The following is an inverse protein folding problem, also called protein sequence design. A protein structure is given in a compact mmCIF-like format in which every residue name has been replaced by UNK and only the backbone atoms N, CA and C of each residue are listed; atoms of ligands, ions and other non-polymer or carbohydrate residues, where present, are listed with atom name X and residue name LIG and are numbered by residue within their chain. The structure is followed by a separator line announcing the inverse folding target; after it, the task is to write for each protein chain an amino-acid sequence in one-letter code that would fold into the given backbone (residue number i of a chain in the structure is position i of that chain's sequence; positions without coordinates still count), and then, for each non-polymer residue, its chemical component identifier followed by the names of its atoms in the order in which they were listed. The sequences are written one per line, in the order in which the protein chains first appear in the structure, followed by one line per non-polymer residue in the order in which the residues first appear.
data_IF_375649660860
#
_entry.id   IF_375649660860
#
_cell.length_a   1.000
_cell.length_b   1.000
_cell.length_c   1.000
_cell.angle_alpha   90.00
_cell.angle_beta   90.00
_cell.angle_gamma   90.00
#
_symmetry.space_group_name_H-M   'P 1'
#
loop_
_entity.id
_entity.type
_entity.pdbx_description
1 polymer ?
#
# COMPACT_ATOMS: atom_id res chain seq x y z
N UNK A 1 -18.47 6.26 0.44
CA UNK A 1 -18.17 7.01 1.83
C UNK A 1 -16.46 6.33 2.00
N UNK A 2 -16.94 5.11 2.63
CA UNK A 2 -15.05 4.75 3.45
C UNK A 2 -14.29 4.88 2.33
N UNK A 3 -14.47 3.75 0.82
CA UNK A 3 -13.23 4.03 -0.08
C UNK A 3 -13.08 4.76 -0.37
N UNK A 4 -13.65 5.77 -0.86
CA UNK A 4 -13.73 6.88 -1.51
C UNK A 4 -13.01 8.29 -0.59
N UNK A 5 -13.12 8.32 0.79
CA UNK A 5 -12.55 8.94 1.57
C UNK A 5 -10.67 8.36 1.55
N UNK A 6 -10.54 7.09 1.35
CA UNK A 6 -9.26 6.40 1.37
C UNK A 6 -9.00 6.87 0.25
N UNK A 7 -9.05 6.92 -0.87
CA UNK A 7 -9.11 7.45 -1.96
C UNK A 7 -8.10 8.54 -2.38
N UNK A 8 -9.42 9.66 -1.32
CA UNK A 8 -8.65 11.06 -1.53
C UNK A 8 -7.91 11.22 -0.72
N UNK A 9 -7.47 10.58 0.47
CA UNK A 9 -6.25 10.84 1.35
C UNK A 9 -5.29 10.47 0.58
N UNK A 10 -5.26 9.31 -0.11
CA UNK A 10 -3.88 9.03 -0.87
C UNK A 10 -3.71 9.79 -2.09
N UNK A 11 -4.79 10.21 -2.94
CA UNK A 11 -4.53 11.64 -3.59
C UNK A 11 -3.87 12.29 -3.03
N UNK A 12 -4.61 13.36 -2.05
CA UNK A 12 -4.14 14.43 -1.22
C UNK A 12 -2.53 14.59 -1.13
N UNK A 13 -2.13 13.01 -0.23
CA UNK A 13 -1.00 13.23 -0.37
C UNK A 13 0.03 13.19 -1.06
N UNK A 14 -0.47 12.58 -2.05
CA UNK A 14 0.44 12.45 -3.67
C UNK A 14 0.52 13.11 -4.67
N UNK A 15 -0.83 13.60 -4.43
CA UNK A 15 -0.88 15.23 -5.52
C UNK A 15 -0.53 16.38 -4.86
N UNK A 16 -1.09 16.47 -3.93
CA UNK A 16 -1.28 18.17 -3.54
C UNK A 16 0.35 18.33 -2.20
N UNK A 17 0.30 17.22 -1.56
CA UNK A 17 1.73 17.53 -0.83
C UNK A 17 3.22 17.49 -1.44
N UNK A 18 2.56 18.74 -2.14
CA UNK A 18 4.41 18.69 -3.09
C UNK A 18 5.77 18.90 -2.10
N UNK A 19 5.56 19.50 -0.50
CA UNK A 19 6.65 19.04 0.01
C UNK A 19 7.12 17.92 0.90
N UNK A 20 6.89 16.92 0.76
CA UNK A 20 6.92 15.68 1.20
C UNK A 20 7.77 14.66 0.44
N UNK A 21 8.78 14.69 0.74
CA UNK A 21 9.60 13.81 -0.14
C UNK A 21 9.35 12.45 -0.53
N UNK A 22 9.25 12.21 -1.62
CA UNK A 22 8.67 10.74 -2.53
C UNK A 22 8.90 9.74 -1.37
N UNK A 23 9.71 9.27 -0.81
CA UNK A 23 10.49 8.25 -0.08
C UNK A 23 9.18 8.15 1.01
N UNK A 24 8.99 9.22 1.36
CA UNK A 24 8.18 9.74 2.80
C UNK A 24 7.13 9.37 2.59
N UNK A 25 6.55 9.96 1.54
CA UNK A 25 5.35 9.22 0.71
C UNK A 25 5.08 7.87 0.28
N UNK A 26 5.94 7.02 0.19
CA UNK A 26 5.60 6.22 -0.01
C UNK A 26 5.23 5.26 1.81
N UNK A 27 6.05 5.53 2.79
CA UNK A 27 6.27 5.17 4.18
C UNK A 27 4.89 5.50 4.69
N UNK A 28 4.07 6.65 4.22
CA UNK A 28 2.71 7.12 4.75
C UNK A 28 2.01 6.24 4.16
N UNK A 29 2.33 6.07 2.72
CA UNK A 29 1.14 5.21 2.15
C UNK A 29 1.12 3.71 2.98
N UNK A 30 2.53 3.17 2.91
CA UNK A 30 2.63 1.46 3.85
C UNK A 30 2.23 2.10 4.90
N UNK A 31 1.93 2.77 5.74
CA UNK A 31 1.24 2.58 7.27
C UNK A 31 0.04 3.03 7.00
N UNK A 32 -0.61 3.51 6.32
CA UNK A 32 -1.61 3.80 6.10
C UNK A 32 -2.32 2.47 5.40
N UNK A 33 -1.86 1.58 5.09
CA UNK A 33 -2.74 0.54 4.40
C UNK A 33 -2.38 -0.82 5.34
N UNK A 34 -1.14 -0.80 6.15
CA UNK A 34 -1.37 -1.47 6.93
C UNK A 34 -2.02 -1.52 9.00
N UNK A 35 -2.70 -0.41 8.79
CA UNK A 35 -3.26 -0.22 10.07
C UNK A 35 -4.69 -0.98 10.08
N UNK A 36 -4.65 -1.91 11.00
CA UNK A 36 -6.12 -3.04 11.49
C UNK A 36 -7.04 -1.63 11.56
N UNK A 37 -6.91 -0.71 11.78
CA UNK A 37 -8.13 0.18 12.65
C UNK A 37 -8.61 1.03 11.10
N UNK A 38 -7.41 0.84 10.39
CA UNK A 38 -7.85 1.81 9.18
C UNK A 38 -9.16 1.46 7.69
N UNK A 39 -8.91 2.36 7.59
CA UNK A 39 -10.27 1.82 6.02
C UNK A 39 -9.51 0.55 4.73
N UNK A 40 -8.51 0.79 5.15
CA UNK A 40 -7.48 -0.58 3.87
C UNK A 40 -7.93 -1.54 4.44
N UNK A 41 -8.22 -1.72 5.92
CA UNK A 41 -8.65 -3.53 6.35
C UNK A 41 -9.60 -4.17 5.74
N UNK A 42 -10.62 -3.01 5.45
CA UNK A 42 -12.23 -3.72 5.25
C UNK A 42 -11.98 -4.00 3.84
N UNK A 43 -11.31 -3.63 2.51
CA UNK A 43 -11.34 -3.57 1.00
C UNK A 43 -10.44 -5.52 1.18
N UNK A 44 -8.75 -5.42 2.42
CA UNK A 44 -8.43 -6.59 2.37
C UNK A 44 -8.58 -7.55 2.83
N UNK A 45 -10.19 -7.70 3.36
CA UNK A 45 -10.65 -8.63 4.23
C UNK A 45 -12.07 -8.90 2.41
N UNK A 46 -11.88 -8.04 1.76
CA UNK A 46 -13.30 -8.31 0.89
C UNK A 46 -12.64 -9.21 -0.08
N UNK A 47 -11.25 -9.28 -0.25
CA UNK A 47 -10.79 -9.78 -1.50
C UNK A 47 -10.44 -11.12 -1.04
N UNK A 48 -9.84 -11.53 0.16
CA UNK A 48 -10.05 -13.16 0.54
C UNK A 48 -11.31 -13.72 1.00
N UNK A 49 -12.11 -13.19 1.26
CA UNK A 49 -13.32 -13.47 2.04
C UNK A 49 -14.47 -13.76 1.85
N UNK A 50 -15.19 -12.86 0.97
CA UNK A 50 -16.33 -12.65 0.33
C UNK A 50 -16.20 -12.64 -1.38
N UNK A 51 -15.90 -13.62 -1.83
CA UNK A 51 -15.67 -13.11 -3.11
C UNK A 51 -17.27 -13.74 -4.02
N UNK A 52 -17.36 -15.02 -3.04
CA UNK A 52 -18.76 -15.37 -3.58
C UNK A 52 -20.38 -14.83 -2.77
N UNK A 53 -19.81 -14.30 -1.76
CA UNK A 53 -20.85 -14.18 -0.98
C UNK A 53 -21.39 -12.96 -1.24
N UNK A 54 -20.61 -12.02 -1.63
CA UNK A 54 -20.81 -9.99 -1.99
C UNK A 54 -19.80 -10.01 -3.33
N UNK A 55 -20.26 -10.34 -4.40
CA UNK A 55 -19.47 -10.22 -5.56
C UNK A 55 -19.21 -8.53 -5.79
N UNK A 56 -20.11 -7.50 -5.57
CA UNK A 56 -19.72 -6.11 -5.90
C UNK A 56 -18.96 -5.61 -4.76
N UNK A 57 -18.98 -5.83 -3.48
CA UNK A 57 -17.77 -5.85 -2.53
C UNK A 57 -16.80 -6.00 -3.26
N UNK A 58 -16.35 -6.95 -3.19
CA UNK A 58 -15.12 -8.02 -3.92
C UNK A 58 -14.72 -6.81 -4.96
N UNK A 59 -15.26 -6.93 -6.35
CA UNK A 59 -15.06 -6.29 -7.27
C UNK A 59 -14.94 -4.52 -6.94
N UNK A 60 -15.12 -3.98 -6.02
CA UNK A 60 -14.67 -2.76 -5.47
C UNK A 60 -13.74 -2.61 -4.55
N UNK A 61 -13.06 -3.86 -3.98
CA UNK A 61 -11.94 -4.22 -3.77
C UNK A 61 -10.59 -4.29 -4.68
N UNK A 62 -11.32 -5.08 -5.69
CA UNK A 62 -10.49 -5.61 -6.51
C UNK A 62 -9.82 -4.29 -7.47
N UNK A 63 -10.96 -3.44 -7.62
CA UNK A 63 -10.90 -2.06 -8.50
C UNK A 63 -9.72 -0.93 -7.69
N UNK A 64 -9.97 -1.09 -6.46
CA UNK A 64 -9.48 -0.15 -5.68
C UNK A 64 -8.11 -1.01 -5.16
N UNK A 65 -7.10 -2.08 -4.92
CA UNK A 65 -5.87 -2.60 -5.50
C UNK A 65 -5.33 -2.39 -6.60
N UNK A 66 -5.83 -2.62 -7.46
CA UNK A 66 -5.52 -2.01 -9.11
C UNK A 66 -5.14 -0.46 -9.05
N UNK A 67 -6.21 0.00 -8.80
CA UNK A 67 -5.52 1.77 -8.57
C UNK A 67 -4.32 2.06 -7.94
N UNK A 68 -4.56 1.59 -6.47
CA UNK A 68 -3.31 1.73 -5.49
C UNK A 68 -2.03 0.80 -5.91
N UNK A 69 -1.97 0.24 -7.04
CA UNK A 69 -0.54 -0.48 -7.61
C UNK A 69 -0.52 0.55 -8.74
N UNK A 70 -0.91 0.91 -9.22
CA UNK A 70 -0.53 2.55 -10.21
C UNK A 70 -0.11 3.07 -9.10
N UNK A 71 -0.80 3.57 -8.28
CA UNK A 71 -0.43 5.28 -7.63
C UNK A 71 0.88 4.71 -6.97
N UNK A 72 1.45 3.61 -6.43
CA UNK A 72 2.65 3.03 -6.14
C UNK A 72 3.42 2.85 -6.81
N UNK A 73 3.13 2.65 -8.50
CA UNK A 73 4.76 2.32 -9.70
C UNK A 73 4.52 3.73 -9.94
N UNK A 74 3.59 5.00 -9.63
CA UNK A 74 3.79 6.28 -10.05
C UNK A 74 4.62 7.06 -9.24
N UNK A 75 5.04 6.51 -7.88
CA UNK A 75 5.53 6.82 -6.77
C UNK A 75 7.05 6.61 -7.28
N UNK A 76 6.95 4.98 -7.15
CA UNK A 76 8.51 4.32 -7.41
C UNK A 76 8.97 4.71 -8.99
N UNK A 77 8.44 5.28 -9.64
CA UNK A 77 9.07 5.61 -10.83
C UNK A 77 9.83 7.25 -10.24
N UNK A 78 9.29 7.85 -9.93
CA UNK A 78 9.76 9.12 -9.10
C UNK A 78 11.24 9.24 -8.56
N UNK A 79 10.96 7.70 -7.66
CA UNK A 79 12.54 7.89 -7.23
C UNK A 79 13.80 7.02 -8.07
N UNK A 80 13.18 6.01 -8.88
CA UNK A 80 13.95 5.31 -9.57
C UNK A 80 13.30 5.24 -10.75
N UNK A 81 14.02 5.90 -11.85
CA UNK A 81 13.10 5.90 -13.00
C UNK A 81 12.88 4.09 -13.49
N UNK A 82 14.01 3.27 -13.60
CA UNK A 82 14.20 2.17 -13.92
C UNK A 82 13.05 1.21 -12.68
N UNK A 83 12.17 1.80 -11.94
CA UNK A 83 11.80 1.07 -11.37
C UNK A 83 10.13 0.31 -11.90
N UNK A 84 10.07 -1.07 -11.79
CA UNK A 84 9.20 -1.85 -12.87
C UNK A 84 8.11 -1.78 -12.07
N UNK A 85 7.20 -2.37 -12.55
CA UNK A 85 5.59 -2.89 -11.92
C UNK A 85 5.64 -3.92 -10.99
N UNK A 86 6.40 -4.52 -11.26
CA UNK A 86 6.97 -5.79 -10.40
C UNK A 86 7.45 -5.16 -8.84
N UNK A 87 7.86 -4.17 -8.83
CA UNK A 87 8.51 -3.18 -7.97
C UNK A 87 7.37 -2.99 -7.03
N UNK A 88 5.65 -2.42 -7.74
CA UNK A 88 4.93 -1.76 -6.96
C UNK A 88 3.75 -3.28 -6.46
N UNK A 89 3.79 -4.30 -7.59
CA UNK A 89 3.43 -5.54 -6.88
C UNK A 89 3.71 -6.27 -5.92
N UNK A 90 5.23 -6.20 -5.49
CA UNK A 90 6.01 -6.91 -4.57
C UNK A 90 5.39 -5.59 -3.56
N UNK A 91 5.85 -4.13 -3.50
CA UNK A 91 4.95 -3.51 -2.58
C UNK A 91 3.56 -3.98 -1.69
N UNK A 92 3.11 -3.66 -2.59
CA UNK A 92 1.16 -4.11 -2.41
C UNK A 92 1.33 -5.46 -1.35
N UNK A 93 2.22 -6.48 -1.95
CA UNK A 93 2.62 -7.56 -1.23
C UNK A 93 3.02 -7.63 -0.02
N UNK A 94 3.90 -6.50 0.39
CA UNK A 94 4.61 -6.38 1.96
C UNK A 94 3.27 -6.18 2.73
N UNK A 95 2.53 -4.68 2.04
CA UNK A 95 1.46 -4.52 3.22
C UNK A 95 0.40 -5.45 2.93
N UNK A 96 0.56 -6.50 2.22
CA UNK A 96 -0.68 -7.26 2.31
C UNK A 96 0.16 -8.47 3.31
N UNK A 97 0.94 -8.61 3.27
CA UNK A 97 1.84 -10.05 4.20
C UNK A 97 2.22 -8.90 5.88
N UNK A 98 2.24 -8.15 6.12
CA UNK A 98 2.00 -7.17 7.40
C UNK A 98 1.28 -7.38 7.67
N UNK A 99 -0.50 -7.16 7.01
CA UNK A 99 -1.77 -7.02 7.55
C UNK A 99 -1.38 -8.42 8.17
N UNK A 100 -1.39 -9.65 7.36
CA UNK A 100 -1.32 -11.60 7.35
C UNK A 100 -0.84 -11.51 8.94
N UNK A 101 0.27 -10.83 8.68
CA UNK A 101 1.24 -10.74 10.15
C UNK A 101 0.81 -10.71 11.48
N UNK A 102 0.36 -9.24 11.19
CA UNK A 102 0.03 -8.67 12.38
C UNK A 102 -1.42 -9.17 12.84
N UNK A 103 -2.23 -10.07 12.13
CA UNK A 103 -3.29 -11.09 13.03
C UNK A 103 -2.72 -12.12 13.20
N UNK A 104 -1.49 -12.20 12.75
CA UNK A 104 -0.96 -13.58 13.46
C UNK A 104 -0.10 -14.09 14.25
N UNK A 105 0.62 -12.61 14.45
CA UNK A 105 1.72 -12.65 15.75
C UNK A 105 1.66 -11.16 16.09
N UNK A 106 1.21 -11.34 17.69
CA UNK A 106 1.47 -10.08 17.95
C UNK A 106 2.14 -8.83 18.32
N UNK A 107 3.63 -9.02 17.62
CA UNK A 107 4.78 -8.67 17.52
C UNK A 107 5.16 -7.98 16.42
N UNK A 108 5.75 -6.69 17.10
CA UNK A 108 5.83 -5.66 15.77
C UNK A 108 7.44 -5.52 15.09
N UNK A 109 8.07 -6.09 15.79
CA UNK A 109 9.72 -6.27 15.36
C UNK A 109 10.85 -6.63 14.17
N UNK A 110 9.73 -7.55 13.12
CA UNK A 110 9.98 -7.54 11.85
C UNK A 110 10.04 -7.11 10.96
N UNK A 111 8.96 -5.85 11.04
CA UNK A 111 8.15 -5.15 9.97
C UNK A 111 8.69 -4.04 9.48
N UNK A 112 9.23 -3.18 10.33
CA UNK A 112 10.45 -1.97 9.34
C UNK A 112 11.39 -2.54 8.89
N UNK A 113 12.13 -3.69 8.92
CA UNK A 113 13.47 -4.15 8.45
C UNK A 113 12.88 -4.70 6.91
N UNK A 114 11.67 -5.60 6.95
CA UNK A 114 12.04 -5.74 5.38
C UNK A 114 11.58 -4.48 4.07
N UNK A 115 10.44 -3.77 4.91
CA UNK A 115 10.09 -2.54 4.60
C UNK A 115 11.41 -1.41 3.70
N UNK A 116 12.15 -0.91 5.01
CA UNK A 116 12.78 -0.26 4.80
C UNK A 116 14.18 -0.50 3.91
N UNK A 117 14.79 -2.33 3.85
CA UNK A 117 15.51 -2.43 2.95
C UNK A 117 15.30 -2.39 1.38
N UNK A 118 13.44 -2.56 1.23
CA UNK A 118 13.05 -2.58 -0.11
C UNK A 118 13.12 -0.90 -0.40
N UNK A 119 13.37 -0.22 0.32
CA UNK A 119 13.29 1.26 -0.22
C UNK A 119 14.61 1.32 -0.30
N UNK A 120 15.28 1.10 0.73
CA UNK A 120 17.34 1.23 0.21
C UNK A 120 17.51 0.77 -1.03
N UNK A 121 17.05 -0.11 -1.72
CA UNK A 121 17.36 -0.86 -2.96
C UNK A 121 16.75 0.02 -4.47
N UNK A 122 15.69 0.83 -3.59
CA UNK A 122 14.96 1.77 -5.01
C UNK A 122 15.65 3.51 -4.54
N UNK A 123 16.77 3.68 -3.58
CA UNK A 123 17.33 4.50 -3.63
C UNK A 123 18.74 4.76 -3.92
N UNK A 124 19.38 5.33 -5.01
CA UNK A 124 20.91 5.35 -5.13
C UNK A 124 21.42 5.21 -3.95
N UNK A 125 22.60 4.92 -3.67
CA UNK A 125 23.81 5.20 -3.08
C UNK A 125 24.20 6.28 -2.90
N UNK A 126 24.16 7.29 -1.99
CA UNK A 126 25.07 8.40 -1.72
C UNK A 126 26.17 7.83 -1.29
#
# INVERSE_FOLDING_TARGET
MQKEKLQEQVVAMIEYDLSTPTIDKLKKLYDLHTDLEGPYYLLFKAVFEIKNSYPNAYQTAVRYRTWLKNEIYSQLRTLKPAASFTNAKLFLYMVEGTIIQLLSSGGVSERESVFECFLRELTPCK
#
